data_IF_055310215364
#
_entry.id   IF_055310215364
#
_cell.length_a   1.000
_cell.length_b   1.000
_cell.length_c   1.000
_cell.angle_alpha   90.00
_cell.angle_beta   90.00
_cell.angle_gamma   90.00
#
_symmetry.space_group_name_H-M   'P 1'
#
loop_
_entity.id
_entity.type
_entity.pdbx_description
1 polymer ?
#
# COMPACT_ATOMS: atom_id res chain seq x y z
N UNK A 1 -3.25 18.46 24.08
CA UNK A 1 -3.19 19.46 23.54
C UNK A 1 -3.07 19.03 22.26
N UNK A 2 -3.57 19.10 21.28
CA UNK A 2 -3.82 18.77 19.79
C UNK A 2 -2.78 18.95 19.34
N UNK A 3 -1.54 18.33 18.89
CA UNK A 3 -0.02 19.18 18.31
C UNK A 3 0.28 17.84 17.50
N UNK A 4 1.43 18.11 16.86
CA UNK A 4 2.20 17.11 15.88
C UNK A 4 3.30 16.54 16.74
N UNK A 5 3.80 16.89 18.04
CA UNK A 5 4.83 16.59 18.32
C UNK A 5 5.09 14.80 18.67
N UNK A 6 5.92 14.04 17.84
CA UNK A 6 6.35 12.83 17.31
C UNK A 6 5.89 12.72 16.61
N UNK A 7 5.22 12.62 15.53
CA UNK A 7 4.67 12.81 14.19
C UNK A 7 6.34 12.55 13.30
N UNK A 8 5.91 10.78 12.70
CA UNK A 8 6.81 10.51 12.14
C UNK A 8 6.44 11.19 10.22
N UNK A 9 7.84 11.53 9.78
CA UNK A 9 7.28 11.35 8.50
C UNK A 9 6.79 10.13 7.78
N UNK A 10 5.66 10.85 6.70
CA UNK A 10 5.07 9.46 6.03
C UNK A 10 5.68 9.88 4.45
N UNK A 11 5.86 8.56 3.98
CA UNK A 11 6.08 8.80 2.35
C UNK A 11 5.43 7.85 1.62
N UNK A 12 4.91 8.29 0.27
CA UNK A 12 4.07 7.30 -0.59
C UNK A 12 4.30 7.77 -2.22
N UNK A 13 4.34 6.33 -3.01
CA UNK A 13 3.92 6.41 -4.21
C UNK A 13 2.46 6.76 -4.72
N UNK A 14 2.14 7.69 -5.82
CA UNK A 14 0.87 7.70 -6.07
C UNK A 14 0.77 7.73 -7.60
N UNK A 15 -0.33 7.40 -8.11
CA UNK A 15 -0.67 7.37 -9.36
C UNK A 15 -1.20 8.92 -9.77
N UNK A 16 -1.16 9.63 -10.37
CA UNK A 16 -2.46 10.72 -10.56
C UNK A 16 -3.31 10.21 -11.66
N UNK A 17 -4.25 10.97 -11.14
CA UNK A 17 -5.18 10.93 -12.27
C UNK A 17 -6.24 12.23 -12.69
N UNK A 18 -6.65 12.06 -13.84
CA UNK A 18 -7.13 13.37 -14.57
C UNK A 18 -8.53 12.89 -14.97
N UNK A 19 -9.47 14.04 -14.79
CA UNK A 19 -11.03 13.73 -15.28
C UNK A 19 -11.17 13.39 -17.17
N UNK A 20 -10.09 14.10 -17.64
CA UNK A 20 -9.88 13.81 -19.24
C UNK A 20 -9.11 12.45 -19.52
N UNK A 21 -9.76 11.26 -19.84
CA UNK A 21 -9.01 10.60 -20.38
C UNK A 21 -8.26 10.24 -21.60
N UNK A 22 -8.08 11.57 -21.99
CA UNK A 22 -7.29 11.48 -23.40
C UNK A 22 -5.61 11.75 -23.24
N UNK A 23 -5.05 12.35 -22.57
CA UNK A 23 -4.26 12.89 -21.77
C UNK A 23 -3.12 11.64 -21.62
N UNK A 24 -1.84 11.40 -22.22
CA UNK A 24 -1.06 10.41 -22.26
C UNK A 24 -0.52 9.85 -20.89
N UNK A 25 0.37 9.01 -20.86
CA UNK A 25 0.77 8.37 -19.54
C UNK A 25 1.10 9.62 -18.21
N UNK A 26 0.17 9.30 -17.22
CA UNK A 26 0.57 10.16 -16.11
C UNK A 26 1.54 9.09 -15.29
N UNK A 27 3.05 10.11 -15.06
CA UNK A 27 3.78 9.83 -14.13
C UNK A 27 3.51 9.55 -13.03
N UNK A 28 4.10 8.41 -11.87
CA UNK A 28 4.28 8.65 -10.79
C UNK A 28 4.49 9.80 -9.94
N UNK A 29 4.30 10.07 -9.25
CA UNK A 29 4.33 11.23 -8.34
C UNK A 29 4.96 10.39 -6.39
N UNK A 30 5.59 10.70 -6.18
CA UNK A 30 6.53 11.00 -5.11
C UNK A 30 5.40 11.90 -4.10
N UNK A 31 4.86 11.63 -2.61
CA UNK A 31 4.40 12.47 -2.00
C UNK A 31 4.63 12.10 -0.56
N UNK A 32 4.89 13.35 0.52
CA UNK A 32 5.74 13.30 1.88
C UNK A 32 5.13 14.46 2.54
N UNK A 33 4.33 13.97 3.64
CA UNK A 33 3.94 14.04 5.30
C UNK A 33 4.88 14.29 6.45
N UNK A 34 4.81 15.53 6.52
CA UNK A 34 5.62 15.47 7.81
C UNK A 34 4.94 17.47 8.53
N UNK A 35 5.78 16.91 10.01
CA UNK A 35 5.44 18.29 10.57
C UNK A 35 6.47 19.37 10.80
N UNK A 36 6.23 20.35 10.17
CA UNK A 36 6.76 21.52 9.81
C UNK A 36 7.15 22.20 11.25
N UNK A 37 6.05 21.94 12.25
CA UNK A 37 6.83 22.33 14.12
C UNK A 37 5.27 21.28 14.44
N UNK A 38 5.03 22.15 15.32
CA UNK A 38 4.33 21.16 16.55
C UNK A 38 3.04 21.75 16.12
N UNK A 39 2.66 22.40 15.57
CA UNK A 39 1.10 22.78 15.13
C UNK A 39 0.87 23.00 13.41
N UNK A 40 2.05 22.67 12.23
CA UNK A 40 1.68 22.61 11.61
C UNK A 40 1.89 21.44 10.43
N UNK A 41 1.04 20.46 9.68
CA UNK A 41 1.37 19.51 8.73
C UNK A 41 1.50 19.54 7.31
N UNK A 42 2.80 19.75 6.76
CA UNK A 42 3.37 19.87 5.31
C UNK A 42 3.08 18.55 4.31
N UNK A 43 2.61 18.64 3.03
CA UNK A 43 1.93 17.92 2.75
C UNK A 43 2.88 18.05 1.04
N UNK A 44 3.96 17.97 0.70
CA UNK A 44 4.21 17.78 -0.91
C UNK A 44 4.04 16.58 -1.55
N UNK A 45 3.76 16.76 -2.55
CA UNK A 45 3.81 15.87 -4.01
C UNK A 45 4.48 16.22 -4.97
N UNK A 46 5.34 15.11 -5.58
CA UNK A 46 6.14 15.60 -7.18
C UNK A 46 6.19 14.79 -7.96
N UNK A 47 6.55 15.12 -9.27
CA UNK A 47 6.69 14.01 -10.12
C UNK A 47 8.66 14.32 -10.21
N UNK A 48 9.26 14.99 -9.22
CA UNK A 48 10.55 15.76 -9.53
C UNK A 48 10.98 15.77 -11.07
N UNK A 49 10.12 16.68 -11.61
CA UNK A 49 10.39 17.17 -13.37
C UNK A 49 9.37 18.34 -13.39
N UNK A 50 8.44 18.38 -13.39
CA UNK A 50 7.17 19.50 -14.21
C UNK A 50 6.12 19.69 -13.03
N UNK A 51 5.65 19.29 -11.98
CA UNK A 51 4.57 19.07 -11.20
C UNK A 51 5.32 18.92 -9.54
N UNK A 52 4.86 20.13 -8.88
CA UNK A 52 5.50 19.92 -7.29
C UNK A 52 4.31 20.86 -6.77
N UNK A 53 3.38 20.06 -5.73
CA UNK A 53 2.35 20.80 -5.21
C UNK A 53 2.84 20.99 -3.33
N UNK A 54 1.76 21.50 -2.84
CA UNK A 54 2.30 21.74 -1.55
C UNK A 54 0.51 22.28 -0.74
N UNK A 55 0.93 21.54 0.18
CA UNK A 55 -0.25 22.57 1.36
C UNK A 55 0.17 22.50 2.38
N UNK A 56 0.12 23.26 3.51
CA UNK A 56 0.39 23.02 5.18
C UNK A 56 -1.27 23.48 5.87
N UNK A 57 -1.17 22.38 7.27
CA UNK A 57 -2.03 21.99 7.05
C UNK A 57 -2.05 22.48 8.72
N UNK A 58 -2.49 23.69 9.82
CA UNK A 58 -2.77 23.89 10.78
C UNK A 58 -3.46 22.67 11.57
N UNK A 59 -2.85 22.58 12.83
CA UNK A 59 -3.69 21.83 14.35
C UNK A 59 -5.52 22.33 13.79
N UNK A 60 -5.56 23.22 13.98
CA UNK A 60 -6.96 23.65 13.94
C UNK A 60 -8.22 23.35 12.31
N UNK A 61 -7.52 23.38 11.39
CA UNK A 61 -7.79 22.84 9.98
C UNK A 61 -8.00 21.22 9.80
N UNK A 62 -6.66 20.62 10.43
CA UNK A 62 -7.36 19.68 10.52
C UNK A 62 -8.20 19.03 11.24
N UNK A 63 -8.72 19.90 12.61
CA UNK A 63 -9.64 19.33 13.66
C UNK A 63 -11.18 19.84 13.03
N UNK A 64 -11.31 20.64 12.18
CA UNK A 64 -12.34 21.00 11.51
C UNK A 64 -12.42 19.85 10.24
N UNK A 65 -11.46 19.19 9.76
CA UNK A 65 -11.23 18.11 9.04
C UNK A 65 -12.15 17.33 9.65
N UNK A 66 -11.38 16.44 10.62
CA UNK A 66 -11.71 15.42 11.42
C UNK A 66 -13.28 15.69 11.66
N UNK A 67 -14.25 16.82 11.96
CA UNK A 67 -15.35 17.10 12.36
C UNK A 67 -16.58 16.73 11.01
N UNK A 68 -15.40 17.01 9.77
CA UNK A 68 -16.43 17.60 8.49
C UNK A 68 -16.13 15.99 8.16
N UNK A 69 -14.97 14.61 8.08
CA UNK A 69 -15.01 13.75 7.96
C UNK A 69 -16.23 12.80 8.22
N UNK A 70 -16.55 13.37 9.83
CA UNK A 70 -17.38 12.54 10.65
C UNK A 70 -16.40 11.32 11.43
N UNK A 71 -15.05 11.35 11.29
CA UNK A 71 -14.44 10.59 12.39
C UNK A 71 -14.30 10.97 13.92
N UNK A 72 -14.91 10.45 14.46
CA UNK A 72 -15.10 10.49 16.42
C UNK A 72 -14.01 10.05 16.91
N UNK A 73 -13.29 10.48 18.58
CA UNK A 73 -12.33 10.15 18.60
C UNK A 73 -11.54 11.00 19.22
N UNK A 74 -10.32 10.95 19.87
CA UNK A 74 -9.61 11.73 20.33
C UNK A 74 -8.40 12.55 18.96
N UNK A 75 -7.87 13.51 19.30
CA UNK A 75 -7.33 14.10 18.35
C UNK A 75 -6.15 12.76 17.43
N UNK A 76 -5.22 12.12 18.52
CA UNK A 76 -4.47 11.37 18.08
C UNK A 76 -5.20 10.16 17.91
N UNK A 77 -6.09 9.86 17.88
CA UNK A 77 -6.78 8.93 16.92
C UNK A 77 -7.01 8.83 16.02
N UNK A 78 -7.46 10.62 15.18
CA UNK A 78 -7.71 11.05 14.22
C UNK A 78 -6.28 11.17 13.21
N UNK A 79 -5.17 11.14 13.90
CA UNK A 79 -4.20 11.23 13.30
C UNK A 79 -3.36 9.92 12.52
N UNK A 80 -3.54 9.07 13.55
CA UNK A 80 -3.71 7.59 13.38
C UNK A 80 -4.25 7.32 12.26
N UNK A 81 -5.39 7.48 12.28
CA UNK A 81 -6.16 6.81 11.02
C UNK A 81 -5.57 8.07 9.64
N UNK A 82 -5.51 9.49 9.77
CA UNK A 82 -4.97 9.81 8.86
C UNK A 82 -3.61 9.50 8.25
N UNK A 83 -2.88 8.69 9.13
CA UNK A 83 -1.12 8.26 8.88
C UNK A 83 -1.80 6.87 8.24
N UNK A 84 -2.80 5.79 9.08
CA UNK A 84 -2.89 4.39 8.10
C UNK A 84 -3.63 5.07 6.65
N UNK A 85 -4.41 6.09 6.68
CA UNK A 85 -5.00 6.77 4.94
C UNK A 85 -3.90 6.64 4.45
N UNK A 86 -3.37 7.47 4.38
CA UNK A 86 -1.79 7.88 3.80
C UNK A 86 -0.74 6.68 3.96
N UNK A 87 -0.76 5.91 4.24
CA UNK A 87 -0.06 4.68 4.38
C UNK A 87 -0.87 3.18 3.51
N UNK A 88 -2.17 3.21 3.50
CA UNK A 88 -2.90 2.51 2.55
C UNK A 88 -2.66 2.22 1.35
N UNK A 89 -3.19 1.47 0.46
CA UNK A 89 -2.72 1.20 -1.68
C UNK A 89 -4.15 2.30 -1.81
N UNK A 90 -5.20 2.65 -1.26
CA UNK A 90 -5.91 3.58 -0.96
C UNK A 90 -5.71 4.93 -1.75
N UNK A 91 -4.47 5.35 -1.55
CA UNK A 91 -4.10 6.70 -2.51
C UNK A 91 -4.36 7.51 -3.52
N UNK A 92 -4.97 8.30 -4.43
CA UNK A 92 -5.23 8.71 -5.16
C UNK A 92 -4.44 10.38 -5.36
N UNK A 93 -4.00 10.17 -6.68
CA UNK A 93 -3.65 12.49 -6.57
C UNK A 93 -4.69 13.08 -7.78
N UNK A 94 -5.73 13.20 -7.22
CA UNK A 94 -6.84 13.71 -8.54
C UNK A 94 -6.18 15.49 -8.99
N UNK A 95 -5.54 15.16 -10.62
CA UNK A 95 -5.18 16.66 -11.07
C UNK A 95 -6.50 17.34 -11.13
N UNK A 96 -6.13 18.73 -10.71
CA UNK A 96 -7.20 19.76 -11.12
C UNK A 96 -7.35 19.98 -13.01
N UNK A 97 -7.48 21.29 -13.01
CA UNK A 97 -7.83 21.77 -14.60
C UNK A 97 -6.21 21.92 -15.17
N UNK A 98 -6.24 21.30 -16.50
CA UNK A 98 -4.75 21.89 -16.80
C UNK A 98 -5.16 23.36 -17.78
N UNK A 99 -4.26 24.46 -17.08
CA UNK A 99 -3.93 25.40 -18.14
C UNK A 99 -2.95 25.51 -19.03
N UNK A 100 -3.29 25.70 -20.02
CA UNK A 100 -2.31 25.76 -21.37
C UNK A 100 -0.98 26.26 -20.95
N UNK A 101 -0.93 27.42 -20.09
CA UNK A 101 -0.04 28.54 -20.24
C UNK A 101 0.56 28.32 -18.51
N UNK A 102 0.00 27.78 -17.66
CA UNK A 102 0.17 27.57 -16.30
C UNK A 102 0.38 25.92 -15.75
N UNK A 103 -0.22 25.26 -16.48
CA UNK A 103 -0.37 23.68 -16.24
C UNK A 103 -1.23 23.49 -15.21
N UNK A 104 -0.84 22.26 -14.63
CA UNK A 104 -1.86 22.21 -13.55
C UNK A 104 -1.70 23.00 -11.95
N UNK A 105 -2.81 23.82 -11.56
CA UNK A 105 -2.50 24.81 -10.72
C UNK A 105 -2.96 23.82 -9.43
N UNK A 106 -3.50 23.42 -9.30
CA UNK A 106 -4.40 22.56 -7.99
C UNK A 106 -4.64 21.14 -8.28
N UNK A 107 -4.37 20.25 -6.87
CA UNK A 107 -4.21 19.13 -6.76
C UNK A 107 -4.60 18.40 -5.69
N UNK A 108 -5.50 17.43 -5.27
CA UNK A 108 -6.20 16.63 -4.32
C UNK A 108 -5.60 15.34 -3.92
N UNK A 109 -4.77 15.28 -3.06
CA UNK A 109 -4.13 14.65 -2.32
C UNK A 109 -5.39 13.82 -1.82
N UNK A 110 -6.29 12.12 -2.23
CA UNK A 110 -7.24 11.61 -1.58
C UNK A 110 -6.48 10.10 -0.88
N UNK A 111 -6.98 9.83 0.27
CA UNK A 111 -6.79 8.68 0.78
C UNK A 111 -7.84 8.21 1.92
N UNK A 112 -7.95 7.15 1.94
CA UNK A 112 -8.79 6.08 2.66
C UNK A 112 -7.86 5.15 3.64
N UNK A 113 -8.20 4.57 4.51
CA UNK A 113 -7.96 3.47 5.36
C UNK A 113 -8.13 2.05 4.72
N UNK A 114 -9.07 1.96 4.26
CA UNK A 114 -9.75 1.04 3.71
C UNK A 114 -11.14 1.56 2.89
N UNK A 115 -11.13 0.59 1.29
CA UNK A 115 -12.74 0.57 0.79
C UNK A 115 -13.93 0.68 1.49
N UNK A 116 -14.30 1.82 1.85
CA UNK A 116 -15.88 2.34 2.38
C UNK A 116 -15.66 2.75 3.47
N UNK A 117 -14.39 3.38 3.70
CA UNK A 117 -14.16 4.39 5.22
C UNK A 117 -14.01 5.50 4.72
N UNK A 118 -14.04 6.59 5.65
CA UNK A 118 -14.36 7.96 5.72
C UNK A 118 -12.89 8.11 4.41
N UNK A 119 -13.14 9.34 4.17
CA UNK A 119 -12.04 10.00 3.16
C UNK A 119 -11.47 11.07 3.51
N UNK A 120 -10.18 11.13 3.82
CA UNK A 120 -9.21 11.96 4.16
C UNK A 120 -8.86 12.84 2.58
N UNK A 121 -9.43 14.01 2.19
CA UNK A 121 -9.50 14.67 1.39
C UNK A 121 -7.60 16.37 1.49
N UNK A 122 -6.96 16.09 1.28
CA UNK A 122 -5.55 16.87 1.37
C UNK A 122 -6.08 18.11 0.01
N UNK A 123 -6.71 19.57 -0.31
CA UNK A 123 -6.06 20.05 -1.21
C UNK A 123 -4.54 20.67 -1.02
N UNK A 124 -4.01 20.69 -2.69
CA UNK A 124 -2.71 21.07 -2.88
C UNK A 124 -2.93 22.07 -3.72
N UNK A 125 -1.64 23.22 -3.87
CA UNK A 125 -1.64 24.95 -4.53
C UNK A 125 -0.22 23.91 -5.05
N UNK A 126 0.06 24.25 -6.69
CA UNK A 126 0.93 24.29 -7.28
C UNK A 126 1.86 25.01 -6.99
N UNK A 127 3.31 24.89 -6.45
CA UNK A 127 4.23 25.43 -6.11
C UNK A 127 5.18 26.89 -7.30
N UNK A 128 5.57 27.70 -7.02
CA UNK A 128 6.64 28.26 -7.72
C UNK A 128 7.56 26.88 -7.62
N UNK A 129 8.66 27.09 -9.02
CA UNK A 129 9.84 26.89 -9.47
C UNK A 129 10.86 26.64 -8.43
N UNK A 130 10.95 27.97 -7.61
CA UNK A 130 12.03 27.92 -6.96
C UNK A 130 11.74 27.32 -5.57
N UNK A 131 10.59 27.52 -4.94
CA UNK A 131 9.72 26.79 -3.73
C UNK A 131 10.03 24.98 -4.01
N UNK A 132 9.43 24.77 -5.89
CA UNK A 132 9.27 23.50 -5.92
C UNK A 132 11.00 22.97 -5.64
N UNK A 133 12.10 23.61 -5.91
CA UNK A 133 13.20 22.59 -6.50
C UNK A 133 13.49 22.94 -4.52
N UNK A 134 13.26 23.37 -4.05
CA UNK A 134 13.78 23.48 -2.78
C UNK A 134 12.85 22.01 -1.61
N UNK A 135 11.70 21.78 -2.01
CA UNK A 135 10.62 20.89 -1.93
C UNK A 135 11.32 19.65 -2.00
N UNK A 136 11.97 19.83 -3.46
CA UNK A 136 12.22 18.21 -4.11
C UNK A 136 13.40 17.86 -3.10
N UNK A 137 14.43 19.07 -3.11
CA UNK A 137 16.02 18.58 -1.91
C UNK A 137 15.31 17.74 -0.70
N UNK A 138 14.48 18.25 -0.25
CA UNK A 138 13.71 18.30 1.25
C UNK A 138 13.39 16.70 1.15
N UNK A 139 12.46 16.35 0.24
CA UNK A 139 11.93 15.23 0.48
C UNK A 139 13.08 14.21 -0.16
N UNK A 140 13.85 14.79 -0.96
CA UNK A 140 15.40 13.26 -1.48
C UNK A 140 15.95 13.27 -0.12
N UNK A 141 16.39 14.54 0.66
CA UNK A 141 17.31 13.97 1.58
C UNK A 141 16.67 13.65 3.21
N UNK A 142 15.25 13.68 3.12
CA UNK A 142 14.65 12.79 3.94
C UNK A 142 14.14 11.37 3.95
N UNK A 143 13.91 11.06 2.60
CA UNK A 143 14.05 9.88 1.93
C UNK A 143 15.17 9.06 2.20
N UNK A 144 16.28 9.74 1.96
CA UNK A 144 17.75 9.49 1.75
C UNK A 144 18.03 8.79 3.94
N UNK A 145 17.30 10.04 4.32
CA UNK A 145 17.54 9.56 5.95
C UNK A 145 16.81 8.64 6.32
N UNK A 146 15.29 8.57 5.91
CA UNK A 146 14.57 7.49 6.52
C UNK A 146 15.10 6.09 5.50
N UNK A 147 15.47 5.57 4.41
CA UNK A 147 16.64 4.84 4.21
C UNK A 147 17.76 4.01 5.16
N UNK A 148 18.14 5.09 5.60
CA UNK A 148 19.48 4.97 6.05
C UNK A 148 19.58 4.68 7.43
N UNK A 149 18.01 5.01 8.18
CA UNK A 149 17.74 3.98 9.48
C UNK A 149 17.07 2.89 9.13
N UNK A 150 16.50 2.59 8.12
CA UNK A 150 16.13 1.42 7.57
C UNK A 150 17.16 0.43 7.79
N UNK A 151 18.21 0.89 6.94
CA UNK A 151 19.38 -0.40 6.77
C UNK A 151 19.84 -0.55 7.54
N UNK A 152 19.83 0.27 9.11
CA UNK A 152 21.25 -0.14 10.00
C UNK A 152 20.06 -0.92 10.62
N UNK A 153 18.65 -0.74 11.34
CA UNK A 153 17.70 -1.54 11.57
C UNK A 153 17.99 -3.12 11.16
N UNK A 154 18.45 -3.16 10.13
CA UNK A 154 18.51 -4.34 8.77
C UNK A 154 19.43 -5.27 9.21
N UNK A 155 20.85 -4.52 9.40
CA UNK A 155 21.74 -5.37 9.87
C UNK A 155 22.06 -5.46 11.34
N UNK A 156 21.56 -4.73 11.91
CA UNK A 156 21.44 -5.55 13.37
C UNK A 156 20.45 -7.00 13.67
N UNK A 157 19.66 -7.19 12.76
CA UNK A 157 19.01 -8.88 12.36
C UNK A 157 19.73 -9.40 11.69
N UNK A 158 20.91 -9.05 11.39
CA UNK A 158 21.55 -10.62 10.51
C UNK A 158 22.76 -10.89 10.98
N UNK A 159 23.12 -10.62 12.15
CA UNK A 159 24.16 -10.65 12.55
C UNK A 159 23.66 -11.19 14.44
N UNK A 160 23.09 -12.27 14.47
CA UNK A 160 23.44 -13.48 15.95
C UNK A 160 24.31 -14.60 15.63
N UNK A 161 25.43 -14.28 14.78
CA UNK A 161 26.17 -15.51 14.99
C UNK A 161 26.34 -15.96 16.54
N UNK A 162 25.30 -16.77 16.70
CA UNK A 162 25.01 -17.35 17.63
C UNK A 162 23.89 -18.60 17.88
N UNK A 163 23.64 -19.21 16.53
CA UNK A 163 23.02 -20.40 15.96
C UNK A 163 23.73 -21.06 15.48
N UNK A 164 25.35 -21.66 15.48
CA UNK A 164 26.04 -22.27 14.89
C UNK A 164 26.81 -23.06 15.78
N UNK A 165 26.69 -23.51 17.03
CA UNK A 165 27.61 -23.99 18.03
C UNK A 165 26.72 -24.66 19.02
N UNK A 166 25.34 -25.84 18.49
CA UNK A 166 24.67 -26.84 19.44
C UNK A 166 24.08 -27.76 18.11
N UNK A 167 24.97 -28.13 17.30
CA UNK A 167 24.76 -29.46 16.46
C UNK A 167 26.07 -30.10 15.61
N UNK A 168 26.53 -30.84 15.36
CA UNK A 168 26.53 -32.21 16.46
C UNK A 168 27.60 -32.92 16.85
N UNK A 169 28.35 -32.96 18.00
CA UNK A 169 28.61 -34.13 19.16
C UNK A 169 27.59 -35.74 19.28
N UNK A 170 27.47 -36.14 18.21
CA UNK A 170 26.57 -37.14 17.56
C UNK A 170 26.90 -38.09 16.59
N UNK A 171 28.65 -38.38 16.18
CA UNK A 171 28.93 -39.64 15.17
C UNK A 171 30.37 -40.07 15.92
N UNK A 172 30.28 -40.46 17.03
CA UNK A 172 31.68 -41.03 17.57
C UNK A 172 31.13 -42.09 18.74
N UNK A 173 30.38 -42.69 18.83
CA UNK A 173 30.16 -44.18 19.54
C UNK A 173 28.92 -45.30 19.02
N UNK A 174 29.16 -45.29 17.66
CA UNK A 174 29.19 -46.39 16.48
C UNK A 174 29.94 -47.25 15.57
N UNK A 175 31.61 -46.92 16.27
CA UNK A 175 32.98 -47.67 15.58
C UNK A 175 33.59 -48.14 16.35
N UNK A 176 32.72 -48.72 18.08
CA UNK A 176 33.79 -49.81 18.73
C UNK A 176 32.93 -50.88 19.60
N UNK A 177 32.58 -51.78 18.57
CA UNK A 177 32.53 -52.95 19.41
C UNK A 177 32.10 -53.74 18.13
N UNK A 178 33.65 -54.86 18.41
CA UNK A 178 33.87 -55.91 17.51
C UNK A 178 33.55 -57.29 17.78
N UNK A 179 33.98 -58.36 17.00
CA UNK A 179 33.73 -59.86 17.37
C UNK A 179 33.15 -60.36 17.74
N UNK A 180 32.22 -61.54 16.63
CA UNK A 180 32.57 -63.12 16.40
C UNK A 180 30.58 -63.85 16.71
N UNK A 181 30.38 -63.99 15.96
CA UNK A 181 29.86 -65.55 15.55
C UNK A 181 28.68 -66.30 16.65
N UNK A 182 28.08 -67.39 16.40
CA UNK A 182 27.55 -67.69 14.43
C UNK A 182 26.84 -68.27 14.42
N UNK A 183 26.03 -68.94 12.83
CA UNK A 183 25.33 -70.06 12.31
C UNK A 183 23.64 -70.72 13.38
N UNK A 184 22.58 -70.78 12.42
CA UNK A 184 22.00 -71.68 11.96
C UNK A 184 20.63 -71.91 11.22
N UNK A 185 21.32 -72.12 9.39
CA UNK A 185 20.03 -72.89 9.11
C UNK A 185 18.44 -72.56 9.32
N UNK A 186 18.32 -72.80 7.59
CA UNK A 186 17.07 -73.17 6.87
C UNK A 186 15.77 -72.60 7.20
N UNK A 187 15.23 -72.27 5.73
CA UNK A 187 13.90 -72.94 5.12
C UNK A 187 13.47 -71.71 4.00
N UNK A 188 12.95 -72.56 2.99
CA UNK A 188 12.84 -71.91 1.52
C UNK A 188 11.44 -71.78 1.49
N UNK A 189 11.05 -70.65 0.57
CA UNK A 189 10.35 -71.18 -0.43
C UNK A 189 10.09 -69.36 -1.76
N UNK A 190 10.09 -69.99 -3.17
CA UNK A 190 9.43 -68.64 -3.79
C UNK A 190 8.83 -69.83 -4.98
N UNK A 191 8.00 -69.10 -5.73
CA UNK A 191 8.12 -68.35 -6.92
C UNK A 191 7.01 -67.52 -7.31
N UNK A 192 7.79 -66.43 -8.27
CA UNK A 192 6.92 -66.45 -9.52
C UNK A 192 5.77 -65.02 -9.32
N UNK A 193 6.38 -63.72 -10.33
CA UNK A 193 5.83 -63.62 -11.32
C UNK A 193 4.41 -62.80 -11.53
N UNK A 194 4.04 -61.91 -12.30
CA UNK A 194 4.64 -60.84 -13.62
C UNK A 194 3.70 -59.87 -13.06
N UNK A 195 4.65 -58.49 -13.41
CA UNK A 195 4.35 -57.96 -14.66
C UNK A 195 3.07 -57.22 -15.54
N UNK A 196 3.54 -56.23 -16.00
CA UNK A 196 2.06 -55.39 -16.67
C UNK A 196 1.38 -54.20 -16.00
N UNK A 197 1.65 -52.30 -15.66
CA UNK A 197 1.61 -51.65 -16.56
C UNK A 197 0.16 -51.32 -17.65
N UNK A 198 -0.33 -50.82 -17.30
CA UNK A 198 -1.10 -49.85 -18.44
C UNK A 198 -2.40 -48.10 -17.98
N UNK A 199 -1.77 -47.37 -18.92
CA UNK A 199 -2.53 -46.09 -18.40
C UNK A 199 -4.57 -46.38 -19.14
N UNK A 200 -5.24 -45.22 -18.70
CA UNK A 200 -6.28 -44.55 -19.41
C UNK A 200 -6.46 -43.45 -18.05
N UNK A 201 -6.89 -42.41 -18.45
CA UNK A 201 -7.23 -41.13 -19.59
C UNK A 201 -8.94 -40.77 -19.17
N UNK A 202 -8.76 -39.58 -19.23
CA UNK A 202 -10.04 -38.35 -19.66
C UNK A 202 -11.45 -38.34 -18.51
N UNK A 203 -11.83 -36.87 -17.90
CA UNK A 203 -12.64 -36.11 -17.86
C UNK A 203 -13.23 -35.02 -17.26
N UNK A 204 -12.87 -33.70 -17.41
CA UNK A 204 -13.43 -32.72 -16.45
C UNK A 204 -15.06 -32.52 -16.67
N UNK A 205 -15.76 -32.04 -15.08
CA UNK A 205 -17.76 -31.49 -15.34
C UNK A 205 -17.44 -30.70 -15.71
N UNK A 206 -19.22 -30.17 -16.61
CA UNK A 206 -19.48 -28.80 -17.08
C UNK A 206 -20.00 -28.08 -16.04
N UNK A 207 -19.54 -26.47 -16.73
CA UNK A 207 -19.96 -25.54 -16.71
C UNK A 207 -21.81 -25.35 -16.90
N UNK A 208 -22.71 -24.70 -16.08
CA UNK A 208 -23.94 -24.20 -16.45
C UNK A 208 -24.10 -22.62 -16.30
N UNK A 209 -25.01 -22.49 -17.20
CA UNK A 209 -25.28 -20.53 -17.13
C UNK A 209 -26.30 -20.54 -16.80
N UNK A 210 -26.80 -19.33 -15.81
CA UNK A 210 -27.74 -19.41 -15.63
C UNK A 210 -28.83 -17.88 -15.43
N UNK A 211 -29.37 -17.22 -16.33
CA UNK A 211 -30.13 -16.34 -16.96
C UNK A 211 -30.36 -15.19 -16.29
N UNK A 212 -29.91 -14.26 -17.25
CA UNK A 212 -30.16 -12.50 -17.75
C UNK A 212 -31.75 -12.06 -17.55
N UNK A 213 -31.53 -11.80 -16.29
CA UNK A 213 -33.24 -10.97 -16.30
C UNK A 213 -33.43 -9.58 -16.48
N UNK A 214 -33.74 -9.43 -18.07
CA UNK A 214 -34.32 -7.85 -18.55
C UNK A 214 -35.07 -7.25 -18.05
N UNK A 215 -35.24 -6.59 -17.15
CA UNK A 215 -36.51 -5.30 -16.78
C UNK A 215 -36.46 -4.32 -17.81
N UNK A 216 -38.00 -4.13 -18.55
CA UNK A 216 -37.99 -3.48 -19.09
C UNK A 216 -38.58 -1.86 -18.40
N UNK A 217 -38.17 -0.31 -19.24
CA UNK A 217 -38.87 0.61 -18.74
C UNK A 217 -40.44 0.82 -17.79
N UNK A 218 -40.06 1.25 -16.95
CA UNK A 218 -41.25 2.28 -16.34
C UNK A 218 -41.12 3.97 -16.17
N UNK A 219 -41.05 4.75 -16.97
CA UNK A 219 -42.38 5.63 -16.95
C UNK A 219 -42.18 6.85 -16.20
N UNK A 220 -41.42 8.05 -17.41
CA UNK A 220 -41.35 9.53 -17.13
C UNK A 220 -42.32 9.74 -16.84
N UNK A 221 -42.95 10.60 -15.56
CA UNK A 221 -43.94 11.66 -15.21
C UNK A 221 -43.36 12.97 -15.19
N UNK A 222 -43.46 13.77 -16.58
CA UNK A 222 -43.72 14.93 -16.59
C UNK A 222 -45.32 15.47 -15.70
N UNK A 223 -44.91 16.38 -14.65
CA UNK A 223 -46.55 17.46 -14.67
C UNK A 223 -45.42 18.64 -14.29
N UNK A 224 -46.10 19.22 -15.91
CA UNK A 224 -45.70 20.66 -16.03
C UNK A 224 -47.21 21.10 -15.87
N UNK A 225 -46.99 22.38 -14.36
CA UNK A 225 -47.91 23.43 -14.06
C UNK A 225 -47.36 25.12 -14.16
N UNK A 226 -47.55 25.19 -15.49
CA UNK A 226 -47.35 26.83 -15.60
C UNK A 226 -48.82 27.23 -15.00
N UNK A 227 -49.27 28.26 -13.94
CA UNK A 227 -49.78 29.07 -13.33
C UNK A 227 -49.33 30.63 -13.18
N UNK A 228 -49.80 31.24 -14.21
CA UNK A 228 -49.46 32.34 -14.40
C UNK A 228 -50.21 33.57 -13.13
N UNK A 229 -49.50 34.41 -12.92
CA UNK A 229 -49.56 35.82 -11.52
C UNK A 229 -48.88 36.63 -10.94
#
# INVERSE_FOLDING_TARGET
MASFEGFEPVFGEVVPERSDPGSGLLRRCLFHVYASDSLHLTVHVTDFISGAWETILSVSQLDDMRDSVGIGGSWSEFLDYTVASLKSENVKLLLGDHSISKGVESARLVSQKAKGMPRIVVPLTKMAESSASEAMATLSLELFKSFKRKQHLQGETSTSAAANDEKDKMDSTHNQLDVMAPSTDHRQDSPAKQSAREANTIKPSKRVPAHRRTRKRGALLQDSDEEDG
#
